data_IF_214992868599
#
_entry.id   IF_214992868599
#
_cell.length_a   1.000
_cell.length_b   1.000
_cell.length_c   1.000
_cell.angle_alpha   90.00
_cell.angle_beta   90.00
_cell.angle_gamma   90.00
#
_symmetry.space_group_name_H-M   'P 1'
#
loop_
_entity.id
_entity.type
_entity.pdbx_description
1 polymer ?
#
# COMPACT_ATOMS: atom_id res chain seq x y z
N UNK A 1 -7.32 -10.50 -12.63
CA UNK A 1 -7.63 -10.08 -11.34
C UNK A 1 -6.26 -9.62 -10.38
N UNK A 2 -5.92 -8.64 -10.10
CA UNK A 2 -4.88 -7.24 -9.24
C UNK A 2 -5.32 -7.14 -8.12
N UNK A 3 -5.42 -6.98 -7.22
CA UNK A 3 -5.71 -7.20 -5.66
C UNK A 3 -4.76 -5.91 -5.11
N UNK A 4 -4.47 -4.90 -4.71
CA UNK A 4 -3.70 -4.25 -3.78
C UNK A 4 -4.24 -4.09 -2.44
N UNK A 5 -3.59 -4.38 -1.74
CA UNK A 5 -4.02 -4.10 0.35
C UNK A 5 -3.18 -2.61 0.16
N UNK A 6 -4.06 -2.29 0.94
CA UNK A 6 -3.09 -0.68 1.15
C UNK A 6 -3.55 -0.11 2.30
N UNK A 7 -3.15 0.77 2.89
CA UNK A 7 -3.28 1.59 4.56
C UNK A 7 -1.74 1.35 5.29
N UNK A 8 -1.85 2.35 6.69
CA UNK A 8 -0.77 2.71 7.09
C UNK A 8 -0.20 1.46 7.55
N UNK A 9 0.88 1.50 8.15
CA UNK A 9 2.27 0.55 9.06
C UNK A 9 0.92 0.39 10.49
N UNK A 10 0.78 -1.39 10.43
CA UNK A 10 0.11 -1.71 11.44
C UNK A 10 -1.27 -1.98 11.25
N UNK A 11 -2.02 -1.95 10.09
CA UNK A 11 -2.78 -2.31 9.30
C UNK A 11 -3.39 -3.56 8.92
N UNK A 12 -2.09 -4.51 9.10
CA UNK A 12 -2.32 -5.70 8.67
C UNK A 12 -2.32 -6.08 7.37
N UNK A 13 -2.20 -5.51 6.45
CA UNK A 13 -2.41 -5.87 5.20
C UNK A 13 -1.01 -7.10 4.83
N UNK A 14 -0.17 -6.78 5.02
CA UNK A 14 0.85 -8.54 5.19
C UNK A 14 -0.07 -9.72 5.09
N UNK A 15 -0.72 -9.53 6.12
CA UNK A 15 -1.24 -10.97 6.73
C UNK A 15 -2.72 -11.17 5.95
N UNK A 16 -3.27 -10.31 5.99
CA UNK A 16 -4.34 -10.27 4.94
C UNK A 16 -4.32 -10.89 3.37
N UNK A 17 -3.13 -9.97 2.92
CA UNK A 17 -2.10 -9.86 1.49
C UNK A 17 -2.02 -11.94 1.32
N UNK A 18 -1.45 -12.34 2.37
CA UNK A 18 -0.89 -13.53 2.43
C UNK A 18 -1.60 -14.64 2.27
N UNK A 19 -2.98 -14.40 3.18
CA UNK A 19 -4.20 -15.34 3.35
C UNK A 19 -4.66 -15.09 2.07
N UNK A 20 -5.43 -14.18 1.52
CA UNK A 20 -5.90 -14.26 0.12
C UNK A 20 -5.11 -14.68 -0.52
N UNK A 21 -3.90 -14.85 -1.25
CA UNK A 21 -2.88 -15.06 -2.12
C UNK A 21 -3.51 -16.59 -2.17
N UNK A 22 -3.29 -17.55 -0.81
CA UNK A 22 -2.80 -18.39 -1.07
C UNK A 22 -4.73 -19.15 -0.88
N UNK A 23 -5.45 -18.42 -0.73
CA UNK A 23 -6.95 -19.18 -0.99
C UNK A 23 -7.65 -18.98 -2.76
N UNK A 24 -7.39 -17.97 -3.08
CA UNK A 24 -7.17 -17.62 -4.48
C UNK A 24 -5.96 -18.21 -5.33
N UNK A 25 -5.62 -18.98 -4.52
CA UNK A 25 -4.09 -18.81 -5.53
C UNK A 25 -3.89 -18.26 -6.81
N UNK A 26 -3.34 -17.41 -6.11
CA UNK A 26 -2.95 -15.84 -6.84
C UNK A 26 -1.87 -15.32 -6.65
N UNK A 27 -0.28 -15.15 -7.41
CA UNK A 27 1.01 -14.69 -6.78
C UNK A 27 0.66 -13.22 -5.70
N UNK A 28 1.48 -13.45 -4.51
CA UNK A 28 1.92 -12.58 -3.78
C UNK A 28 3.03 -11.51 -3.74
N UNK A 29 2.82 -10.58 -4.32
CA UNK A 29 4.08 -9.27 -4.25
C UNK A 29 4.01 -8.26 -3.26
N UNK A 30 5.14 -8.38 -2.55
CA UNK A 30 5.01 -7.20 -1.53
C UNK A 30 6.16 -6.38 -1.80
N UNK A 31 5.89 -4.85 -1.55
CA UNK A 31 6.44 -3.42 -2.20
C UNK A 31 6.62 -2.87 -0.88
N UNK A 32 8.19 -2.11 -0.36
CA UNK A 32 8.86 -2.21 -1.54
C UNK A 32 9.76 -3.67 -1.95
N UNK A 33 10.38 -4.23 -2.74
CA UNK A 33 11.15 -5.55 -3.15
C UNK A 33 12.46 -5.41 -2.89
N UNK A 34 13.19 -5.11 -1.55
CA UNK A 34 14.23 -4.73 -1.09
C UNK A 34 15.58 -5.19 -1.30
N UNK A 35 15.35 -6.88 -2.07
CA UNK A 35 16.17 -7.38 -3.14
C UNK A 35 17.25 -6.54 -4.23
N UNK A 36 15.93 -5.91 -4.83
CA UNK A 36 15.64 -5.21 -5.84
C UNK A 36 16.28 -4.26 -6.35
N UNK A 37 16.11 -3.17 -5.30
CA UNK A 37 16.27 -2.05 -4.88
C UNK A 37 17.13 -1.31 -2.95
N UNK A 38 17.91 -2.20 -3.17
CA UNK A 38 18.81 -2.11 -1.69
C UNK A 38 18.92 -0.93 -0.87
N UNK A 39 18.62 0.01 -1.56
CA UNK A 39 19.18 1.86 -0.99
C UNK A 39 17.87 2.18 -0.92
N UNK A 40 16.53 1.74 -0.92
CA UNK A 40 15.35 1.88 -0.20
C UNK A 40 15.36 1.51 1.29
N UNK A 41 16.22 0.66 1.25
CA UNK A 41 16.02 -0.36 2.58
C UNK A 41 16.86 0.45 3.64
N UNK A 42 17.96 0.91 3.33
CA UNK A 42 19.01 1.60 3.91
C UNK A 42 18.34 3.32 4.09
N UNK A 43 17.07 3.50 3.55
CA UNK A 43 17.09 5.20 3.54
C UNK A 43 15.66 4.80 4.83
N UNK A 44 14.82 3.30 4.45
CA UNK A 44 13.56 3.59 5.47
C UNK A 44 13.92 3.67 6.94
N UNK A 45 15.40 2.50 7.02
CA UNK A 45 15.83 2.25 8.57
C UNK A 45 16.68 3.77 8.75
N UNK A 46 17.03 4.81 8.45
CA UNK A 46 17.64 5.86 8.69
C UNK A 46 19.04 5.68 8.31
N UNK A 47 19.96 4.44 7.68
CA UNK A 47 21.42 4.56 7.53
C UNK A 47 21.62 5.59 6.90
N UNK A 48 20.54 6.22 6.23
CA UNK A 48 20.71 7.31 4.59
C UNK A 48 19.50 8.38 4.61
N UNK A 49 19.66 9.52 4.14
CA UNK A 49 18.77 10.24 4.00
C UNK A 49 18.63 10.56 2.30
N UNK A 50 17.81 10.39 1.78
CA UNK A 50 17.33 10.56 0.20
C UNK A 50 16.30 11.58 0.20
N UNK A 51 16.35 12.45 -0.92
CA UNK A 51 15.52 13.33 -1.29
C UNK A 51 14.11 12.90 -1.53
N UNK A 52 13.28 13.37 -1.32
CA UNK A 52 11.81 12.89 -1.01
C UNK A 52 11.20 12.70 -2.47
N UNK A 53 12.12 13.07 -3.81
CA UNK A 53 11.33 13.21 -5.27
C UNK A 53 12.25 11.99 -5.49
N UNK A 54 13.48 11.65 -5.12
CA UNK A 54 14.56 10.32 -5.30
C UNK A 54 13.87 9.51 -4.80
N UNK A 55 13.56 9.36 -3.41
CA UNK A 55 12.50 8.24 -2.65
C UNK A 55 11.13 7.92 -3.19
N UNK A 56 10.49 8.83 -3.85
CA UNK A 56 9.02 8.65 -4.95
C UNK A 56 9.64 7.62 -5.69
N UNK A 57 10.68 8.23 -6.85
CA UNK A 57 10.69 7.61 -7.75
C UNK A 57 11.89 6.19 -7.71
N UNK A 58 12.17 5.95 -6.55
CA UNK A 58 12.90 4.53 -6.39
C UNK A 58 11.38 3.77 -6.06
N UNK A 59 10.77 3.90 -5.33
CA UNK A 59 9.68 3.13 -5.07
C UNK A 59 8.99 2.87 -6.19
N UNK A 60 8.30 3.50 -7.11
CA UNK A 60 7.78 3.80 -8.22
C UNK A 60 8.59 2.92 -9.40
N UNK A 61 9.82 2.97 -9.26
CA UNK A 61 10.62 1.97 -10.63
C UNK A 61 10.30 0.53 -9.77
N UNK A 62 10.21 0.39 -8.30
CA UNK A 62 10.00 -1.00 -7.89
C UNK A 62 9.32 -1.38 -8.06
N UNK A 63 7.77 -0.93 -8.17
CA UNK A 63 6.70 -1.25 -8.05
C UNK A 63 6.59 -1.39 -10.06
N UNK A 64 6.84 -1.01 -10.81
CA UNK A 64 6.84 -0.68 -12.24
C UNK A 64 7.27 -2.17 -12.72
N UNK A 65 8.82 -2.60 -12.01
CA UNK A 65 9.35 -3.63 -12.45
C UNK A 65 8.95 -4.87 -12.06
N UNK A 66 8.19 -4.73 -10.77
CA UNK A 66 7.67 -5.59 -10.24
C UNK A 66 6.19 -6.49 -10.58
N UNK A 67 5.64 -6.16 -11.45
CA UNK A 67 4.01 -5.88 -12.12
C UNK A 67 4.69 -6.10 -13.66
N UNK A 68 5.66 -5.85 -13.74
CA UNK A 68 6.00 -5.97 -15.21
C UNK A 68 5.69 -7.37 -15.75
N UNK A 69 4.43 -7.33 -16.44
CA UNK A 69 3.93 -8.95 -17.14
C UNK A 69 3.35 -9.78 -15.90
N UNK A 70 2.74 -8.54 -14.86
CA UNK A 70 2.14 -9.86 -13.94
C UNK A 70 0.36 -9.33 -13.97
N UNK A 71 -0.12 -10.66 -14.52
CA UNK A 71 -1.31 -10.62 -15.33
C UNK A 71 -2.57 -10.59 -13.97
N UNK A 72 -1.86 -11.45 -12.90
CA UNK A 72 -2.77 -11.83 -11.48
C UNK A 72 -1.62 -11.65 -10.33
N UNK A 73 -2.13 -10.85 -9.52
CA UNK A 73 -1.23 -10.75 -8.24
C UNK A 73 -1.97 -9.80 -7.22
N UNK A 74 -2.32 -10.58 -5.58
CA UNK A 74 -2.21 -9.87 -4.48
C UNK A 74 -0.91 -8.91 -4.01
N UNK A 75 -0.90 -7.90 -4.47
CA UNK A 75 -0.32 -6.94 -3.41
C UNK A 75 0.19 -6.42 -2.41
N UNK A 76 0.89 -6.55 -1.53
CA UNK A 76 1.21 -5.65 -0.51
C UNK A 76 1.81 -4.70 -0.84
N UNK A 77 0.74 -3.73 -0.63
CA UNK A 77 0.91 -2.15 -0.81
C UNK A 77 1.15 -1.74 -2.81
N UNK A 78 1.11 -1.19 -3.03
CA UNK A 78 0.93 -0.90 -4.71
C UNK A 78 1.79 0.99 -4.72
N UNK A 79 1.12 1.68 -5.92
CA UNK A 79 1.64 3.03 -5.81
C UNK A 79 1.02 3.90 -5.09
N UNK A 80 0.06 3.29 -4.43
CA UNK A 80 -1.14 4.47 -3.65
C UNK A 80 -0.34 4.48 -2.42
N UNK A 81 0.34 3.45 -1.88
CA UNK A 81 1.71 3.75 -1.15
C UNK A 81 2.05 4.93 -1.08
N UNK A 82 2.92 4.62 -2.14
CA UNK A 82 3.99 6.26 -2.89
C UNK A 82 3.01 7.31 -2.74
N UNK A 83 2.22 7.25 -3.12
CA UNK A 83 1.36 8.78 -3.26
C UNK A 83 1.15 8.78 -1.70
N UNK A 84 0.95 7.93 -0.99
CA UNK A 84 0.83 8.56 0.35
C UNK A 84 1.50 8.60 0.95
N UNK A 85 2.84 8.38 1.28
CA UNK A 85 3.73 8.29 1.77
C UNK A 85 4.79 9.82 1.38
N UNK A 86 4.75 9.73 0.08
CA UNK A 86 4.91 11.31 -0.37
C UNK A 86 4.88 12.41 -0.21
N UNK A 87 6.01 13.55 0.31
CA UNK A 87 5.73 14.77 0.78
C UNK A 87 5.23 15.78 -0.59
N UNK A 88 5.61 15.13 -1.65
CA UNK A 88 5.29 15.76 -3.22
C UNK A 88 3.63 16.11 -3.76
N UNK A 89 3.22 16.73 -4.32
CA UNK A 89 2.34 17.06 -5.23
C UNK A 89 1.10 16.09 -5.07
N UNK A 90 -0.46 15.71 -4.93
CA UNK A 90 -0.89 14.57 -4.60
C UNK A 90 -1.07 14.65 -6.55
N UNK A 91 -1.82 15.76 -7.36
CA UNK A 91 -2.26 15.23 -8.09
C UNK A 91 -1.12 15.19 -9.13
N UNK A 92 0.01 15.72 -8.78
CA UNK A 92 1.19 15.47 -9.69
C UNK A 92 1.72 14.11 -10.21
N UNK A 93 1.60 13.20 -9.06
CA UNK A 93 1.97 12.06 -8.91
C UNK A 93 1.04 11.17 -9.51
N UNK A 94 -0.69 12.06 -9.27
CA UNK A 94 -1.23 10.75 -9.81
C UNK A 94 -1.50 10.85 -11.90
N UNK A 95 -0.99 12.09 -12.36
CA UNK A 95 -0.77 12.39 -13.31
C UNK A 95 0.53 11.93 -13.73
N UNK A 96 1.65 11.34 -12.82
CA UNK A 96 2.77 10.48 -13.05
C UNK A 96 2.02 9.20 -13.45
N UNK A 97 1.74 9.03 -12.17
CA UNK A 97 1.22 7.52 -12.71
C UNK A 97 0.78 7.12 -14.02
N UNK A 98 -0.38 8.18 -14.45
CA UNK A 98 -1.22 7.89 -15.70
C UNK A 98 -0.20 8.22 -16.93
N UNK A 99 0.79 9.39 -16.48
CA UNK A 99 1.60 9.56 -17.54
C UNK A 99 2.64 7.65 -18.04
N UNK A 100 3.22 7.33 -16.91
CA UNK A 100 3.80 5.90 -17.01
C UNK A 100 3.21 5.08 -17.36
N UNK A 101 1.62 4.97 -17.60
CA UNK A 101 0.52 3.79 -17.50
C UNK A 101 0.95 2.81 -17.02
N UNK A 102 0.80 2.97 -15.27
CA UNK A 102 1.31 1.95 -14.72
C UNK A 102 -0.04 1.35 -14.20
N UNK A 103 -0.30 -0.34 -14.64
CA UNK A 103 -1.41 -0.63 -14.33
C UNK A 103 -2.24 -0.31 -13.18
N UNK A 104 -3.47 -0.01 -13.26
CA UNK A 104 -4.15 -0.14 -11.87
C UNK A 104 -4.88 -1.33 -11.47
N UNK A 105 -4.90 -1.70 -9.89
CA UNK A 105 -5.49 -2.95 -10.04
C UNK A 105 -7.14 -3.17 -10.01
N UNK A 106 -8.29 -3.87 -10.12
CA UNK A 106 -9.04 -3.96 -10.18
C UNK A 106 -9.95 -3.59 -8.95
N UNK A 107 -9.48 -4.19 -8.10
CA UNK A 107 -9.70 -4.02 -6.54
C UNK A 107 -8.56 -3.27 -5.38
N UNK A 108 -8.59 -2.50 -4.76
CA UNK A 108 -8.07 -1.75 -3.99
C UNK A 108 -8.38 -1.48 -2.59
N UNK A 109 -8.33 -2.61 -1.86
CA UNK A 109 -8.58 -2.81 -0.23
C UNK A 109 -7.90 -2.15 0.81
N UNK A 110 -8.56 -1.03 0.71
CA UNK A 110 -8.27 -0.16 1.93
C UNK A 110 -8.40 -0.14 3.46
N UNK A 111 -7.19 -0.79 4.09
CA UNK A 111 -7.36 -1.47 5.50
C UNK A 111 -7.02 -0.38 6.38
N UNK A 112 -8.46 0.70 6.78
CA UNK A 112 -8.15 1.51 7.86
C UNK A 112 -8.72 1.37 9.25
N UNK A 113 -7.42 1.82 9.80
CA UNK A 113 -7.11 1.60 10.91
C UNK A 113 -7.37 2.84 12.17
N UNK A 114 -7.65 3.27 13.30
CA UNK A 114 -7.14 4.40 13.99
C UNK A 114 -5.79 4.62 13.85
N UNK A 115 -4.97 5.44 14.98
CA UNK A 115 -3.78 5.82 15.00
C UNK A 115 -3.51 4.68 15.82
N UNK A 116 -4.11 5.32 16.96
CA UNK A 116 -3.76 4.17 18.50
C UNK A 116 -3.67 2.85 18.15
N UNK A 117 -4.50 2.25 17.72
CA UNK A 117 -4.59 0.85 17.58
C UNK A 117 -3.88 0.38 16.71
N UNK A 118 -3.33 1.34 15.79
CA UNK A 118 -1.79 1.11 14.52
C UNK A 118 -0.54 0.88 15.28
N UNK A 119 -0.47 2.52 16.40
CA UNK A 119 0.43 2.19 16.86
C UNK A 119 1.04 1.03 17.89
N UNK A 120 -0.27 0.55 18.65
CA UNK A 120 -0.62 -0.41 19.65
C UNK A 120 0.18 -2.19 19.09
N UNK A 121 -0.12 -2.20 17.47
CA UNK A 121 0.20 -3.23 16.36
C UNK A 121 1.70 -2.74 15.92
N UNK A 122 2.43 -2.01 15.38
CA UNK A 122 3.55 -1.49 15.42
C UNK A 122 4.60 -1.47 16.88
N UNK A 123 4.10 -1.73 17.99
CA UNK A 123 5.34 -1.58 19.63
C UNK A 123 5.29 -2.75 19.36
N UNK A 124 4.68 -3.88 18.87
CA UNK A 124 4.46 -5.24 19.10
C UNK A 124 5.58 -5.76 18.09
N UNK A 125 5.80 -5.24 17.06
CA UNK A 125 7.08 -6.04 16.22
C UNK A 125 8.33 -5.77 16.52
N UNK A 126 8.96 -6.93 16.49
CA UNK A 126 10.32 -6.93 16.93
C UNK A 126 11.40 -6.18 15.57
N UNK A 127 11.23 -5.48 14.67
CA UNK A 127 11.81 -4.90 13.47
C UNK A 127 10.98 -3.44 13.68
N UNK A 128 11.20 -2.25 14.28
CA UNK A 128 10.38 -1.08 14.10
C UNK A 128 11.75 0.08 13.79
N UNK A 129 11.34 0.56 12.71
CA UNK A 129 11.65 1.56 11.83
C UNK A 129 11.65 3.31 12.67
N UNK A 130 12.16 3.97 12.22
CA UNK A 130 12.33 5.76 12.26
C UNK A 130 10.85 5.99 11.81
N UNK A 131 9.86 5.46 10.71
CA UNK A 131 9.00 5.87 10.03
C UNK A 131 7.82 5.18 11.43
N UNK A 132 7.85 4.37 11.76
CA UNK A 132 6.67 3.18 12.17
C UNK A 132 6.76 4.11 14.05
N UNK A 133 7.47 5.08 14.20
CA UNK A 133 7.89 5.97 15.16
C UNK A 133 7.12 7.23 14.93
N UNK A 134 7.10 8.04 13.96
CA UNK A 134 6.20 9.45 13.82
C UNK A 134 4.93 9.31 13.36
N UNK A 135 4.86 9.87 14.31
CA UNK A 135 2.95 10.07 15.09
C UNK A 135 2.36 10.56 13.90
N UNK A 136 3.38 12.24 13.72
CA UNK A 136 2.26 13.20 12.68
C UNK A 136 2.61 12.53 11.02
N UNK A 137 3.64 11.63 10.85
CA UNK A 137 3.88 10.92 9.72
C UNK A 137 2.93 9.76 9.25
N UNK A 138 2.16 9.04 10.41
CA UNK A 138 1.09 8.26 9.74
C UNK A 138 0.28 8.92 9.93
N UNK A 139 -0.09 10.02 11.20
CA UNK A 139 -1.68 10.72 10.53
C UNK A 139 -1.78 11.36 9.48
N UNK A 140 -0.36 12.24 8.80
CA UNK A 140 -0.67 12.95 7.81
C UNK A 140 -0.68 12.20 6.66
N UNK A 141 -0.04 10.16 6.61
CA UNK A 141 -0.09 9.49 5.53
C UNK A 141 -1.41 8.97 5.67
N UNK A 142 -2.31 8.77 6.69
CA UNK A 142 -3.43 8.51 7.03
C UNK A 142 -4.78 9.56 5.89
N UNK A 143 -4.27 11.14 6.26
CA UNK A 143 -4.76 11.91 5.65
C UNK A 143 -4.89 12.04 4.13
N UNK A 144 -3.71 11.61 3.77
CA UNK A 144 -3.25 11.70 2.27
C UNK A 144 -3.81 10.23 1.77
N UNK A 145 -4.07 9.40 2.53
CA UNK A 145 -5.00 7.88 1.62
C UNK A 145 -6.43 8.60 1.21
N UNK A 146 -6.73 8.99 2.44
CA UNK A 146 -8.15 9.57 2.56
C UNK A 146 -8.55 10.29 1.33
N UNK A 147 -7.45 11.15 0.66
CA UNK A 147 -7.27 12.26 -0.01
C UNK A 147 -6.76 11.31 -1.85
N UNK A 148 -6.07 10.71 -1.71
CA UNK A 148 -5.90 9.67 -3.14
C UNK A 148 -7.02 8.65 -3.02
N UNK A 149 -7.61 8.51 -2.32
CA UNK A 149 -8.83 7.69 -2.31
C UNK A 149 -10.29 8.58 -3.26
N UNK A 150 -10.13 10.07 -2.27
CA UNK A 150 -11.78 10.86 -2.96
C UNK A 150 -11.20 11.12 -4.31
N UNK A 151 -10.00 10.66 -4.95
CA UNK A 151 -9.36 11.64 -6.18
C UNK A 151 -10.48 10.73 -7.67
N UNK A 152 -10.63 11.86 -8.35
CA UNK A 152 -11.35 11.24 -9.59
C UNK A 152 -11.11 10.29 -10.54
N UNK A 153 -9.86 10.69 -10.80
CA UNK A 153 -8.76 9.71 -11.95
C UNK A 153 -8.26 7.89 -11.19
N UNK A 154 -8.73 8.41 -9.82
CA UNK A 154 -8.21 7.21 -9.47
C UNK A 154 -9.28 6.10 -9.01
N UNK A 155 -10.76 7.16 -8.60
CA UNK A 155 -12.16 6.22 -8.39
C UNK A 155 -12.41 5.61 -9.78
N UNK A 156 -12.07 6.24 -11.00
CA UNK A 156 -12.58 5.82 -11.86
C UNK A 156 -11.90 4.50 -12.58
N UNK A 157 -10.55 3.71 -12.05
CA UNK A 157 -9.88 3.05 -12.66
C UNK A 157 -9.48 2.01 -11.49
N UNK A 158 -10.14 2.17 -9.92
CA UNK A 158 -10.57 0.94 -9.28
C UNK A 158 -10.86 0.92 -8.26
N UNK A 159 -11.79 -0.14 -8.13
CA UNK A 159 -12.72 -0.24 -7.17
C UNK A 159 -12.34 -0.09 -5.68
N UNK A 160 -12.83 0.81 -4.91
CA UNK A 160 -11.67 0.81 -3.68
C UNK A 160 -12.84 0.89 -2.80
N UNK A 161 -12.14 -0.63 -2.24
CA UNK A 161 -13.01 -1.13 -0.77
C UNK A 161 -12.92 -0.82 0.70
N UNK A 162 -13.12 -0.12 1.30
CA UNK A 162 -12.53 0.27 2.69
C UNK A 162 -13.36 -0.60 3.90
N UNK A 163 -12.28 -1.20 4.68
CA UNK A 163 -12.74 -2.15 4.99
C UNK A 163 -11.98 -1.77 6.79
N UNK A 164 -12.89 -1.80 7.99
CA UNK A 164 -11.92 -1.37 9.26
C UNK A 164 -11.58 -2.52 9.49
N UNK A 165 -9.98 -2.27 9.61
CA UNK A 165 -9.05 -3.34 10.04
C UNK A 165 -8.63 -3.73 11.78
N UNK A 166 -10.00 -3.23 12.29
CA UNK A 166 -9.66 -3.76 13.63
C UNK A 166 -10.79 -5.10 13.78
N UNK A 167 -11.37 -5.08 13.26
CA UNK A 167 -12.11 -6.22 13.06
C UNK A 167 -11.24 -7.78 12.67
N UNK A 168 -11.67 -9.03 12.91
CA UNK A 168 -11.04 -10.03 13.25
C UNK A 168 -10.90 -10.45 11.37
N UNK A 169 -9.36 -11.42 11.42
CA UNK A 169 -9.04 -11.18 10.08
C UNK A 169 -9.80 -12.18 9.28
N UNK A 170 -10.73 -13.14 10.04
CA UNK A 170 -11.86 -14.11 9.19
C UNK A 170 -13.01 -13.25 8.56
N UNK A 171 -13.47 -12.21 9.53
CA UNK A 171 -14.85 -11.08 9.02
C UNK A 171 -13.61 -10.28 7.84
N UNK A 172 -12.62 -9.62 8.07
CA UNK A 172 -12.13 -8.95 7.24
C UNK A 172 -11.79 -9.99 5.57
N UNK A 173 -11.43 -10.84 5.87
CA UNK A 173 -11.27 -12.10 4.37
C UNK A 173 -12.74 -12.17 4.30
N UNK A 174 -14.00 -12.32 5.12
CA UNK A 174 -15.33 -12.25 4.41
C UNK A 174 -15.68 -10.94 3.45
N UNK A 175 -15.64 -10.35 4.27
CA UNK A 175 -16.12 -8.52 3.33
C UNK A 175 -14.96 -8.57 1.95
N UNK A 176 -13.90 -9.04 2.07
CA UNK A 176 -13.17 -8.80 0.66
C UNK A 176 -13.91 -9.96 -0.26
N UNK A 177 -14.18 -11.26 0.24
CA UNK A 177 -14.42 -12.23 -0.70
C UNK A 177 -15.56 -11.53 -1.34
N UNK A 178 -16.67 -11.29 -0.57
CA UNK A 178 -18.03 -10.38 -0.89
C UNK A 178 -18.02 -9.72 -1.73
N UNK A 179 -17.23 -8.58 -1.95
CA UNK A 179 -17.01 -7.94 -2.93
C UNK A 179 -16.03 -8.49 -4.01
N UNK A 180 -15.02 -9.07 -3.94
CA UNK A 180 -14.96 -9.45 -5.30
C UNK A 180 -15.12 -10.20 -6.38
N UNK A 181 -16.69 -11.18 -5.67
CA UNK A 181 -16.99 -11.82 -6.34
C UNK A 181 -18.42 -11.72 -6.94
N UNK A 182 -18.33 -10.19 -6.80
CA UNK A 182 -19.84 -10.14 -7.39
C UNK A 182 -19.90 -9.18 -8.84
N UNK A 183 -18.52 -9.34 -9.06
CA UNK A 183 -18.50 -8.84 -10.64
C UNK A 183 -17.94 -9.39 -11.33
#
# INVERSE_FOLDING_TARGET
MRIALEGIDGAGKTTIARILSDRLNIKYLKFPRYDFIPIIKKHISGEIRLDDRTTTLLFLADIIDGINNENNYIADRLFFSTIAYSKLNLDMLVELILELSIPFPEYTIYLDIDLDTAFKRISKKYDITEYDRDIDLLNSVKKRYERVFSHKEILDRTEVIRIDARLSIEEILELIQSRISKS
#
